data_IF_103439252123
#
_entry.id   IF_103439252123
#
_cell.length_a   1.000
_cell.length_b   1.000
_cell.length_c   1.000
_cell.angle_alpha   90.00
_cell.angle_beta   90.00
_cell.angle_gamma   90.00
#
_symmetry.space_group_name_H-M   'P 1'
#
loop_
_entity.id
_entity.type
_entity.pdbx_description
1 polymer ?
#
# COMPACT_ATOMS: atom_id res chain seq x y z
N UNK A 1 -26.83 -17.69 -13.88
CA UNK A 1 -27.26 -18.36 -14.12
C UNK A 1 -27.01 -18.06 -15.69
N UNK A 2 -25.55 -18.35 -16.05
CA UNK A 2 -25.76 -18.61 -17.91
C UNK A 2 -24.42 -19.63 -17.66
N UNK A 3 -24.42 -19.93 -18.09
CA UNK A 3 -22.86 -21.37 -18.32
C UNK A 3 -22.54 -21.51 -19.47
N UNK A 4 -20.81 -20.78 -19.87
CA UNK A 4 -20.26 -20.59 -21.30
C UNK A 4 -19.49 -21.82 -21.54
N UNK A 5 -19.04 -23.18 -20.84
CA UNK A 5 -18.48 -23.60 -21.28
C UNK A 5 -18.67 -25.00 -20.71
N UNK A 6 -19.67 -25.89 -21.94
CA UNK A 6 -19.58 -26.59 -21.65
C UNK A 6 -18.84 -28.08 -21.66
N UNK A 7 -17.64 -27.82 -20.91
CA UNK A 7 -16.76 -28.92 -20.79
C UNK A 7 -16.48 -29.13 -18.74
N UNK A 8 -16.58 -30.05 -18.57
CA UNK A 8 -16.92 -30.54 -17.35
C UNK A 8 -15.25 -30.50 -16.57
N UNK A 9 -14.45 -30.02 -17.15
CA UNK A 9 -13.03 -29.46 -16.91
C UNK A 9 -12.77 -28.39 -16.09
N UNK A 10 -12.42 -28.67 -15.25
CA UNK A 10 -12.19 -27.57 -14.09
C UNK A 10 -10.89 -27.44 -14.85
N UNK A 11 -10.71 -26.11 -15.16
CA UNK A 11 -9.08 -25.41 -15.86
C UNK A 11 -8.20 -25.14 -14.76
N UNK A 12 -7.01 -25.59 -14.26
CA UNK A 12 -6.18 -25.24 -13.60
C UNK A 12 -5.43 -23.94 -13.06
N UNK A 13 -6.17 -22.54 -14.07
CA UNK A 13 -5.96 -21.53 -13.67
C UNK A 13 -7.15 -21.41 -12.62
N UNK A 14 -8.36 -21.80 -12.62
CA UNK A 14 -9.70 -21.65 -11.85
C UNK A 14 -9.15 -22.35 -10.45
N UNK A 15 -8.39 -23.14 -10.96
CA UNK A 15 -7.63 -24.03 -9.47
C UNK A 15 -6.74 -23.04 -8.67
N UNK A 16 -5.96 -22.22 -9.58
CA UNK A 16 -4.93 -21.97 -8.62
C UNK A 16 -5.58 -20.12 -8.18
N UNK A 17 -6.85 -19.58 -8.75
CA UNK A 17 -7.35 -18.41 -8.37
C UNK A 17 -8.56 -19.11 -7.02
N UNK A 18 -9.12 -20.06 -7.16
CA UNK A 18 -10.05 -20.80 -5.96
C UNK A 18 -9.64 -20.74 -4.35
N UNK A 19 -7.84 -21.10 -4.84
CA UNK A 19 -7.36 -21.12 -3.68
C UNK A 19 -7.30 -19.77 -3.10
N UNK A 20 -6.80 -19.11 -3.73
CA UNK A 20 -6.53 -17.62 -2.89
C UNK A 20 -8.04 -16.78 -2.80
N UNK A 21 -8.80 -17.06 -3.08
CA UNK A 21 -11.01 -17.12 -2.68
C UNK A 21 -11.06 -17.32 -1.63
N UNK A 22 -10.17 -18.23 -0.87
CA UNK A 22 -10.91 -18.66 0.70
C UNK A 22 -10.36 -17.64 1.76
N UNK A 23 -11.44 -16.54 2.11
CA UNK A 23 -11.40 -15.32 2.97
C UNK A 23 -10.11 -15.39 3.76
N UNK A 24 -9.66 -14.37 3.45
CA UNK A 24 -8.61 -13.46 4.34
C UNK A 24 -9.64 -13.03 5.55
N UNK A 25 -9.94 -13.90 6.26
CA UNK A 25 -9.63 -13.60 7.88
C UNK A 25 -8.74 -12.86 7.78
N UNK A 26 -8.32 -11.81 8.70
CA UNK A 26 -7.43 -11.27 9.24
C UNK A 26 -6.41 -12.23 10.12
N UNK A 27 -5.69 -13.06 9.27
CA UNK A 27 -4.59 -13.47 10.14
C UNK A 27 -3.25 -12.89 10.44
N UNK A 28 -3.09 -12.94 12.39
CA UNK A 28 -1.89 -12.34 13.00
C UNK A 28 -1.24 -12.25 12.05
N UNK A 29 -0.54 -13.22 11.01
CA UNK A 29 0.38 -13.26 9.97
C UNK A 29 0.63 -13.53 8.71
N UNK A 30 1.66 -13.22 7.95
CA UNK A 30 1.64 -13.17 6.15
C UNK A 30 2.91 -13.77 6.00
N UNK A 31 2.92 -15.25 4.87
CA UNK A 31 3.69 -15.64 5.12
C UNK A 31 4.16 -15.84 3.39
N UNK A 32 5.34 -14.85 2.99
CA UNK A 32 5.89 -14.81 1.69
C UNK A 32 6.97 -15.43 1.65
N UNK A 33 7.01 -16.36 0.75
CA UNK A 33 8.32 -17.60 0.79
C UNK A 33 8.59 -17.81 1.99
N UNK A 34 9.73 -17.78 2.49
CA UNK A 34 10.48 -18.26 3.59
C UNK A 34 10.22 -16.85 4.79
N UNK A 35 9.40 -15.83 4.72
CA UNK A 35 9.57 -15.08 5.70
C UNK A 35 8.15 -14.40 5.75
N UNK A 36 8.16 -14.42 7.85
CA UNK A 36 7.01 -14.51 8.58
C UNK A 36 6.60 -12.53 8.56
N UNK A 37 5.51 -12.24 8.50
CA UNK A 37 5.63 -10.94 8.80
C UNK A 37 4.20 -10.92 9.62
N UNK A 38 4.11 -9.95 10.44
CA UNK A 38 3.53 -9.49 11.65
C UNK A 38 2.03 -8.68 10.77
N UNK A 39 1.13 -9.16 11.37
CA UNK A 39 0.45 -7.68 10.97
C UNK A 39 0.44 -6.81 12.25
N UNK A 40 0.42 -5.49 11.65
CA UNK A 40 0.85 -4.02 12.43
C UNK A 40 -0.73 -3.66 12.61
N UNK A 41 -1.47 -3.20 11.81
CA UNK A 41 -2.45 -2.87 11.66
C UNK A 41 -3.59 -3.04 10.15
N UNK A 42 -4.85 -2.83 10.32
CA UNK A 42 -5.22 -2.26 9.38
C UNK A 42 -5.13 -0.59 9.75
N UNK A 43 -4.26 -0.25 8.07
CA UNK A 43 -4.53 1.41 8.16
C UNK A 43 -5.68 2.26 8.19
N UNK A 44 -6.28 3.03 9.17
CA UNK A 44 -7.17 3.83 9.33
C UNK A 44 -7.41 5.56 8.31
N UNK A 45 -7.92 5.66 7.21
CA UNK A 45 -7.61 6.93 7.26
C UNK A 45 -8.62 7.79 7.93
N UNK A 46 -8.34 9.02 8.30
CA UNK A 46 -9.14 10.02 8.72
C UNK A 46 -10.29 10.11 8.31
N UNK A 47 -11.43 10.33 9.02
CA UNK A 47 -12.75 10.47 8.65
C UNK A 47 -13.25 11.71 9.15
N UNK A 48 -14.49 12.32 8.88
CA UNK A 48 -14.52 13.47 8.63
C UNK A 48 -16.80 12.97 9.80
N UNK A 49 -16.84 14.18 10.55
CA UNK A 49 -18.01 13.73 11.46
C UNK A 49 -19.18 13.08 10.98
N UNK A 50 -19.23 13.24 9.40
CA UNK A 50 -20.22 12.09 8.56
C UNK A 50 -19.79 10.90 8.46
N UNK A 51 -18.63 10.47 8.89
CA UNK A 51 -18.04 9.12 9.00
C UNK A 51 -17.23 9.09 7.29
N UNK A 52 -17.31 10.06 6.90
CA UNK A 52 -16.58 9.98 5.39
C UNK A 52 -14.78 10.65 5.66
N UNK A 53 -14.20 9.54 4.80
CA UNK A 53 -12.83 10.12 4.54
C UNK A 53 -12.04 11.21 3.97
N UNK A 54 -11.67 11.93 4.92
CA UNK A 54 -10.73 13.06 4.91
C UNK A 54 -10.12 12.94 3.27
N UNK A 55 -9.86 13.79 2.67
CA UNK A 55 -9.24 14.33 1.29
C UNK A 55 -8.64 15.63 1.26
N UNK A 56 -7.09 15.47 0.86
CA UNK A 56 -6.53 16.55 1.13
C UNK A 56 -5.17 17.40 -0.45
N UNK A 57 -5.45 17.89 -0.59
CA UNK A 57 -5.06 18.56 -1.94
C UNK A 57 -3.72 19.56 -1.83
N UNK A 58 -2.52 19.05 -0.71
CA UNK A 58 -1.37 19.36 -0.12
C UNK A 58 -0.66 20.63 -1.84
N UNK A 59 -0.52 19.58 -2.93
CA UNK A 59 -0.42 20.91 -4.16
C UNK A 59 -0.45 21.71 -3.95
N UNK A 60 -1.66 22.26 -3.93
CA UNK A 60 -2.34 23.81 -3.79
C UNK A 60 -1.59 24.48 -2.94
N UNK A 61 -0.97 24.10 -1.21
CA UNK A 61 -0.51 24.19 -0.25
C UNK A 61 1.27 24.91 -0.96
N UNK A 62 1.90 24.43 -2.07
CA UNK A 62 3.12 24.66 -2.66
C UNK A 62 3.55 26.21 -2.87
N UNK A 63 4.34 26.61 -2.16
CA UNK A 63 4.51 28.43 -2.58
C UNK A 63 4.76 28.54 -4.04
N UNK A 64 5.51 27.42 -4.82
CA UNK A 64 6.48 27.37 -5.84
C UNK A 64 5.47 26.72 -6.58
N UNK A 65 4.45 26.67 -6.87
CA UNK A 65 3.36 25.97 -7.70
C UNK A 65 3.21 26.68 -9.10
N UNK A 66 2.96 27.68 -8.69
CA UNK A 66 2.97 28.36 -10.66
C UNK A 66 4.10 28.41 -11.67
N UNK A 67 5.55 27.60 -10.61
CA UNK A 67 6.73 27.55 -11.26
C UNK A 67 7.13 25.66 -11.44
N UNK A 68 6.33 24.86 -10.78
CA UNK A 68 6.21 23.64 -10.71
C UNK A 68 5.45 22.46 -11.57
N UNK A 69 5.70 21.74 -11.95
CA UNK A 69 4.88 20.89 -12.90
C UNK A 69 4.46 19.68 -12.07
N UNK A 70 3.44 19.66 -11.96
CA UNK A 70 2.88 18.25 -11.22
C UNK A 70 4.02 16.80 -11.67
N UNK A 71 3.90 15.87 -11.18
CA UNK A 71 4.36 14.58 -11.37
C UNK A 71 2.81 13.55 -11.41
N UNK A 72 2.82 12.74 -12.54
CA UNK A 72 1.54 11.69 -12.16
C UNK A 72 0.82 11.45 -11.11
N UNK A 73 0.68 11.59 -10.20
CA UNK A 73 0.47 11.29 -8.80
C UNK A 73 0.11 12.66 -8.16
N UNK A 74 0.59 13.72 -8.41
CA UNK A 74 0.36 15.02 -7.31
C UNK A 74 -0.84 15.52 -7.39
N UNK A 75 -1.90 15.47 -8.46
CA UNK A 75 -2.82 16.02 -8.25
C UNK A 75 -3.78 15.72 -6.95
N UNK A 76 -3.37 14.39 -6.62
CA UNK A 76 -4.36 13.41 -5.29
C UNK A 76 -5.33 13.51 -5.57
N UNK A 77 -6.47 13.34 -4.99
CA UNK A 77 -6.66 13.42 -3.65
C UNK A 77 -5.70 12.76 -2.89
N UNK A 78 -5.33 12.81 -2.05
CA UNK A 78 -4.61 12.03 -0.32
C UNK A 78 -5.32 11.80 0.90
N UNK A 79 -5.73 11.22 1.41
CA UNK A 79 -5.55 10.39 2.83
C UNK A 79 -4.59 11.04 3.74
N UNK A 80 -5.19 11.30 4.93
CA UNK A 80 -4.03 10.74 6.19
C UNK A 80 -4.10 9.77 7.00
N UNK A 81 -3.61 9.35 7.81
CA UNK A 81 -3.10 8.72 8.73
C UNK A 81 -1.84 8.12 9.74
N UNK A 82 -2.04 7.66 10.39
CA UNK A 82 -0.61 6.69 10.98
C UNK A 82 -0.50 6.01 11.77
N UNK A 83 0.55 5.65 11.98
CA UNK A 83 1.06 4.38 12.97
C UNK A 83 1.69 4.47 14.30
N UNK A 84 1.40 3.47 14.96
CA UNK A 84 2.34 3.78 16.90
C UNK A 84 3.86 4.34 16.50
N UNK A 85 4.01 5.42 17.44
CA UNK A 85 5.33 5.73 17.20
C UNK A 85 6.22 4.41 17.91
N UNK A 86 6.32 3.65 18.72
CA UNK A 86 7.09 2.52 19.05
C UNK A 86 7.71 1.71 18.23
N UNK A 87 7.04 2.38 16.70
CA UNK A 87 7.94 1.61 15.83
C UNK A 87 9.14 2.31 15.00
N UNK A 88 9.19 3.71 15.90
CA UNK A 88 11.01 4.60 15.16
C UNK A 88 11.84 3.86 15.59
N UNK A 89 12.59 3.82 15.06
CA UNK A 89 14.43 3.57 14.52
C UNK A 89 14.18 2.06 14.03
N UNK A 90 13.02 1.33 14.19
CA UNK A 90 12.82 -0.03 13.70
C UNK A 90 12.75 -0.56 11.97
N UNK A 91 13.87 -1.15 11.52
CA UNK A 91 14.33 -1.01 10.02
C UNK A 91 13.27 -2.71 9.39
N UNK A 92 13.53 -2.71 8.22
CA UNK A 92 12.93 -3.86 7.92
C UNK A 92 12.37 -3.80 6.24
N UNK A 93 11.00 -4.68 6.10
CA UNK A 93 10.28 -4.53 4.90
C UNK A 93 8.91 -4.64 5.16
N UNK A 94 8.08 -4.01 4.61
CA UNK A 94 6.57 -4.37 4.91
C UNK A 94 6.11 -4.41 3.40
N UNK A 95 4.56 -5.25 3.97
CA UNK A 95 3.71 -5.61 2.57
C UNK A 95 2.73 -4.88 3.02
N UNK A 96 1.62 -3.76 1.90
CA UNK A 96 0.44 -3.29 2.25
C UNK A 96 -0.57 -4.67 1.15
N UNK A 97 -2.09 -5.11 2.21
CA UNK A 97 -2.51 -5.98 1.18
C UNK A 97 -3.38 -5.51 1.35
N UNK A 98 -4.80 -5.86 0.15
CA UNK A 98 -6.59 -5.63 0.77
C UNK A 98 -6.47 -7.17 1.02
N UNK A 99 -7.91 -7.03 0.91
CA UNK A 99 -8.67 -8.78 1.23
C UNK A 99 -8.27 -9.49 0.12
N UNK A 100 -7.59 -9.27 -0.88
CA UNK A 100 -7.89 -9.84 -2.35
C UNK A 100 -6.58 -10.15 -2.77
N UNK A 101 -5.40 -9.71 -2.92
CA UNK A 101 -4.33 -9.60 -2.79
C UNK A 101 -3.02 -8.59 -2.12
N UNK A 102 -2.12 -8.97 -2.34
CA UNK A 102 -0.78 -8.61 -1.88
C UNK A 102 -0.81 -7.36 -2.80
N UNK A 103 -0.17 -5.86 -2.54
CA UNK A 103 -0.68 -4.56 -3.33
C UNK A 103 0.85 -4.26 -3.55
N UNK A 104 1.59 -4.13 -2.07
CA UNK A 104 3.12 -3.14 -2.32
C UNK A 104 3.29 -4.03 -1.57
N UNK A 105 5.15 -3.61 -1.54
CA UNK A 105 6.11 -4.42 -0.54
C UNK A 105 7.23 -3.42 -0.81
N UNK A 106 7.66 -2.61 0.18
CA UNK A 106 8.60 -1.33 0.64
C UNK A 106 9.57 -1.64 1.91
N UNK A 107 10.17 -1.30 1.76
CA UNK A 107 11.77 -1.38 2.45
C UNK A 107 11.54 0.29 3.50
N UNK A 108 12.35 0.13 4.70
CA UNK A 108 12.53 0.89 5.28
C UNK A 108 13.50 1.37 6.34
N UNK A 109 14.70 2.03 6.85
CA UNK A 109 14.97 2.00 8.06
C UNK A 109 14.56 2.40 9.23
N UNK A 110 13.56 3.39 9.19
CA UNK A 110 12.68 3.27 10.27
C UNK A 110 11.34 3.48 10.00
N UNK A 111 10.38 2.67 10.58
CA UNK A 111 9.17 2.57 10.16
C UNK A 111 8.25 3.08 10.51
N UNK A 112 8.25 3.63 11.32
CA UNK A 112 7.22 4.58 11.97
C UNK A 112 7.69 6.37 11.30
N UNK A 113 8.90 6.67 10.86
CA UNK A 113 8.98 7.85 9.70
C UNK A 113 8.64 7.47 8.60
N UNK A 114 9.03 6.41 7.91
CA UNK A 114 8.70 5.94 6.25
C UNK A 114 6.58 5.98 6.45
N UNK A 115 5.85 5.64 7.38
CA UNK A 115 4.39 5.37 7.74
C UNK A 115 4.35 6.99 8.05
N UNK A 116 4.15 7.63 9.05
CA UNK A 116 3.77 8.68 9.68
C UNK A 116 4.62 10.47 8.91
N UNK A 117 5.36 10.03 8.38
CA UNK A 117 5.96 11.37 7.53
C UNK A 117 6.05 11.33 6.36
N UNK A 118 5.83 9.63 5.88
CA UNK A 118 6.17 9.69 4.03
C UNK A 118 4.71 9.70 3.49
N UNK A 119 4.27 8.09 4.01
CA UNK A 119 2.96 7.57 3.17
C UNK A 119 1.53 8.68 4.03
N UNK A 120 1.38 8.57 5.30
CA UNK A 120 0.46 9.25 6.18
C UNK A 120 0.23 10.44 5.81
N UNK A 121 0.96 11.17 5.44
CA UNK A 121 0.99 12.77 5.75
C UNK A 121 2.00 13.40 4.07
N UNK A 122 1.19 13.72 3.14
CA UNK A 122 1.71 14.08 1.92
C UNK A 122 1.66 15.35 1.62
N UNK A 123 3.49 15.89 2.32
CA UNK A 123 4.22 17.26 1.84
C UNK A 123 3.63 18.20 0.22
N UNK A 124 3.12 19.01 0.44
CA UNK A 124 3.11 19.92 -0.83
C UNK A 124 4.73 19.47 -2.09
N UNK A 125 5.53 19.44 -1.37
CA UNK A 125 6.50 19.70 -2.59
C UNK A 125 6.61 18.27 -3.01
N UNK A 126 6.17 17.11 -2.40
CA UNK A 126 6.01 15.75 -2.95
C UNK A 126 4.94 15.78 -4.09
N UNK A 127 4.56 16.48 -4.62
CA UNK A 127 3.30 16.22 -5.65
C UNK A 127 3.65 16.97 -6.92
N UNK A 128 5.50 17.24 -6.78
CA UNK A 128 5.63 18.46 -7.70
C UNK A 128 7.27 17.65 -8.43
N UNK A 129 7.75 17.03 -9.61
CA UNK A 129 9.00 17.00 -10.12
C UNK A 129 9.91 17.29 -9.53
N UNK A 130 10.88 16.38 -8.93
CA UNK A 130 11.57 16.47 -8.24
C UNK A 130 11.16 16.13 -6.96
N UNK A 131 10.12 15.91 -6.30
CA UNK A 131 9.78 15.35 -4.94
C UNK A 131 9.80 13.98 -4.77
N UNK A 132 8.71 13.20 -3.85
CA UNK A 132 8.80 11.83 -3.68
C UNK A 132 7.71 11.23 -4.28
N UNK A 133 7.72 10.83 -5.68
CA UNK A 133 6.68 9.97 -6.45
C UNK A 133 6.04 8.94 -5.89
N UNK A 134 6.35 8.09 -4.88
CA UNK A 134 6.39 7.02 -4.47
C UNK A 134 5.11 7.19 -3.19
N UNK A 135 5.70 8.40 -2.32
CA UNK A 135 4.71 8.87 -1.39
C UNK A 135 3.31 8.92 -1.98
N UNK A 136 3.44 9.96 -2.70
CA UNK A 136 2.04 10.45 -3.39
C UNK A 136 1.08 9.11 -3.72
N UNK A 137 1.83 8.23 -4.53
CA UNK A 137 1.52 6.58 -5.37
C UNK A 137 0.86 5.77 -4.74
N UNK A 138 1.44 5.32 -3.53
CA UNK A 138 1.03 4.67 -2.34
C UNK A 138 0.03 5.03 -1.40
N UNK A 139 -0.06 6.28 -1.08
CA UNK A 139 -0.97 7.31 -0.58
C UNK A 139 -2.28 7.18 -1.12
N UNK A 140 -2.38 7.54 -2.38
CA UNK A 140 -3.89 7.88 -3.71
C UNK A 140 -4.37 6.19 -3.68
N UNK A 141 -3.13 4.95 -3.71
CA UNK A 141 -3.76 3.57 -3.79
C UNK A 141 -4.62 3.10 -2.37
N UNK A 142 -3.89 3.56 -1.25
CA UNK A 142 -4.74 3.39 -0.18
C UNK A 142 -6.25 3.81 0.09
N UNK A 143 -6.12 5.45 -0.90
CA UNK A 143 -7.09 5.96 -0.91
C UNK A 143 -8.40 5.35 -1.55
N UNK A 144 -7.48 4.95 -2.75
CA UNK A 144 -8.57 4.22 -3.53
C UNK A 144 -9.08 3.05 -2.98
N UNK A 145 -8.14 2.11 -2.69
CA UNK A 145 -8.87 0.85 -1.74
C UNK A 145 -10.61 1.38 -0.67
N UNK A 146 -10.28 2.17 -0.48
CA UNK A 146 -11.26 3.12 0.80
C UNK A 146 -11.95 3.38 0.38
N UNK A 147 -12.11 4.30 -1.08
CA UNK A 147 -13.55 4.58 -1.64
C UNK A 147 -13.93 3.92 -2.39
N UNK A 148 -13.73 2.19 -2.84
CA UNK A 148 -14.03 1.64 -3.29
C UNK A 148 -15.14 0.61 -2.75
N UNK A 149 -15.05 0.82 -1.11
CA UNK A 149 -15.30 0.32 -0.40
C UNK A 149 -14.61 -0.90 0.95
N UNK A 150 -13.27 -1.31 0.32
CA UNK A 150 -12.02 -1.90 0.80
C UNK A 150 -11.25 -1.18 2.30
N UNK A 151 -10.41 -2.10 2.31
CA UNK A 151 -9.19 -2.30 3.59
C UNK A 151 -7.79 -2.47 2.80
N UNK A 152 -6.90 -1.90 4.06
CA UNK A 152 -5.56 -1.87 3.47
C UNK A 152 -4.93 -2.38 4.95
N UNK A 153 -4.03 -3.50 4.68
CA UNK A 153 -3.63 -3.96 6.11
C UNK A 153 -2.48 -3.96 5.56
N UNK A 154 -1.77 -3.53 7.05
CA UNK A 154 -0.28 -3.22 6.78
C UNK A 154 0.90 -4.57 7.74
N UNK A 155 1.27 -4.90 7.29
CA UNK A 155 2.18 -6.49 7.37
C UNK A 155 3.78 -5.94 7.71
N UNK A 156 4.20 -6.35 8.60
CA UNK A 156 5.92 -5.77 8.91
C UNK A 156 6.84 -7.15 9.10
N UNK A 157 8.26 -7.19 8.63
CA UNK A 157 9.23 -7.80 9.07
C UNK A 157 10.30 -7.22 9.42
N UNK A 158 10.63 -7.43 10.80
CA UNK A 158 11.79 -6.24 11.43
C UNK A 158 13.19 -7.37 10.33
N UNK A 159 13.92 -6.46 9.83
CA UNK A 159 15.27 -6.89 9.35
C UNK A 159 15.71 -6.00 9.13
N UNK A 160 17.42 -6.51 9.70
CA UNK A 160 18.93 -5.54 8.79
C UNK A 160 19.03 -5.34 7.43
N UNK A 161 18.77 -6.69 6.78
CA UNK A 161 19.00 -7.38 5.12
C UNK A 161 17.54 -6.83 4.74
N UNK A 162 17.45 -5.72 4.37
CA UNK A 162 15.88 -5.03 4.25
C UNK A 162 15.97 -4.82 2.30
N UNK A 163 16.89 -4.91 1.77
CA UNK A 163 17.49 -4.64 0.25
C UNK A 163 17.09 -5.92 -0.38
N UNK A 164 17.52 -6.85 0.79
CA UNK A 164 17.75 -8.01 -0.64
C UNK A 164 16.56 -8.65 -0.52
N UNK A 165 15.77 -8.92 0.97
CA UNK A 165 14.57 -9.23 0.91
C UNK A 165 13.56 -8.48 0.51
N UNK A 166 13.66 -7.17 0.81
CA UNK A 166 12.29 -6.42 -0.63
C UNK A 166 12.83 -6.82 -2.27
N UNK A 167 13.87 -7.12 -2.62
CA UNK A 167 14.00 -7.17 -3.91
C UNK A 167 13.63 -8.37 -4.42
N UNK A 168 14.10 -9.93 -3.17
CA UNK A 168 13.71 -10.78 -3.91
C UNK A 168 12.13 -11.00 -4.00
N UNK A 169 11.62 -10.67 -3.11
CA UNK A 169 9.77 -10.53 -2.88
C UNK A 169 9.27 -9.74 -3.75
N UNK A 170 9.52 -8.56 -4.21
CA UNK A 170 9.06 -7.82 -5.30
C UNK A 170 9.64 -9.34 -6.71
N UNK A 171 10.65 -9.54 -6.86
CA UNK A 171 11.14 -10.20 -8.28
C UNK A 171 9.95 -11.77 -7.61
N UNK A 172 9.48 -11.97 -7.28
CA UNK A 172 8.75 -13.27 -6.75
C UNK A 172 7.60 -13.05 -6.86
N UNK A 173 6.88 -11.72 -6.45
CA UNK A 173 5.25 -11.53 -6.69
C UNK A 173 4.91 -10.59 -7.10
N UNK A 174 5.78 -9.61 -7.74
CA UNK A 174 5.82 -8.54 -9.26
C UNK A 174 4.52 -8.03 -8.40
N UNK A 175 4.26 -6.90 -7.64
CA UNK A 175 3.14 -6.74 -6.68
C UNK A 175 3.11 -5.32 -7.75
N UNK A 176 1.08 -5.04 -7.84
CA UNK A 176 0.71 -3.93 -8.84
C UNK A 176 1.62 -2.94 -8.34
N UNK A 177 1.54 -2.36 -7.26
CA UNK A 177 2.76 -1.06 -7.18
C UNK A 177 4.13 -1.16 -7.06
N UNK A 178 4.32 -1.74 -6.90
CA UNK A 178 5.91 -2.20 -7.05
C UNK A 178 6.43 -1.39 -8.76
N UNK A 179 5.88 -1.62 -9.75
CA UNK A 179 6.30 -1.22 -11.25
C UNK A 179 6.16 -0.19 -11.48
N UNK A 180 6.60 0.05 -12.20
CA UNK A 180 7.39 1.52 -12.93
C UNK A 180 5.85 2.07 -13.94
N UNK A 181 4.59 1.80 -13.73
CA UNK A 181 3.43 2.73 -14.04
C UNK A 181 3.42 3.89 -13.96
#
# INVERSE_FOLDING_TARGET
MIDWNRNGKIDPVDIGISIAVDSYSSSDSLKLMNYSFSLIQEISPERNAKGQIRQYMPHALYEKRQYSKLHKYGMGPFCRFSILREWHGVSGVYALCNTHQLLYIGQCKDFAQRFNAGYGIISPRNCYVGGQLTNCKINTMILREYIAGGNVYLYFYETGDYDRVERKLIDGFQPPYNGRT
#
